data_IF_186103862902
#
_entry.id   IF_186103862902
#
_cell.length_a   1.000
_cell.length_b   1.000
_cell.length_c   1.000
_cell.angle_alpha   90.00
_cell.angle_beta   90.00
_cell.angle_gamma   90.00
#
_symmetry.space_group_name_H-M   'P 1'
#
loop_
_entity.id
_entity.type
_entity.pdbx_description
1 polymer ?
#
# COMPACT_ATOMS: atom_id res chain seq x y z
N UNK A 1 7.21 -2.55 -12.52
CA UNK A 1 5.50 -2.36 -11.87
C UNK A 1 5.46 -3.03 -10.72
N UNK A 2 5.89 -4.30 -10.86
CA UNK A 2 5.18 -5.33 -9.69
C UNK A 2 6.50 -5.23 -7.80
N UNK A 3 7.31 -5.17 -8.43
CA UNK A 3 8.04 -4.74 -7.12
C UNK A 3 7.82 -3.70 -6.11
N UNK A 4 7.40 -2.50 -6.97
CA UNK A 4 6.81 -1.18 -6.72
C UNK A 4 5.53 -1.30 -5.81
N UNK A 5 4.55 -1.84 -6.33
CA UNK A 5 3.10 -2.22 -6.00
C UNK A 5 2.64 -3.40 -5.57
N UNK A 6 2.77 -4.32 -6.08
CA UNK A 6 2.86 -5.52 -5.25
C UNK A 6 3.13 -5.88 -3.53
N UNK A 7 4.61 -5.78 -3.86
CA UNK A 7 5.38 -5.99 -2.68
C UNK A 7 5.14 -4.83 -1.52
N UNK A 8 4.76 -3.85 -2.00
CA UNK A 8 4.27 -2.81 -0.95
C UNK A 8 2.81 -3.06 -0.20
N UNK A 9 1.56 -3.91 -0.62
CA UNK A 9 0.56 -4.21 -0.13
C UNK A 9 0.55 -4.91 1.46
N UNK A 10 1.80 -5.71 1.32
CA UNK A 10 1.47 -5.96 2.77
C UNK A 10 2.46 -5.42 4.11
N UNK A 11 3.16 -4.43 3.48
CA UNK A 11 4.02 -3.33 3.96
C UNK A 11 2.72 -2.52 4.53
N UNK A 12 1.80 -1.63 3.50
CA UNK A 12 1.05 -1.01 3.53
C UNK A 12 -0.24 -1.42 4.73
N UNK A 13 -0.44 -2.72 4.51
CA UNK A 13 -1.40 -3.33 5.60
C UNK A 13 -0.65 -3.42 7.57
N UNK A 14 0.47 -4.27 7.51
CA UNK A 14 0.56 -4.36 9.06
C UNK A 14 1.30 -3.39 9.37
N UNK A 15 1.79 -1.74 8.52
CA UNK A 15 1.62 -0.73 9.68
C UNK A 15 0.78 0.08 10.50
N UNK A 16 -0.67 -0.15 10.16
CA UNK A 16 -1.63 -0.14 10.78
C UNK A 16 -2.15 -1.47 11.44
N UNK A 17 -2.08 -2.43 11.25
CA UNK A 17 -2.43 -3.69 11.79
C UNK A 17 -1.02 -3.68 13.08
N UNK A 18 -0.17 -3.43 13.18
CA UNK A 18 0.65 -3.08 14.46
C UNK A 18 0.20 -1.42 15.23
N UNK A 19 0.20 -1.13 14.61
CA UNK A 19 -1.08 0.46 15.34
C UNK A 19 -1.81 0.34 16.19
N UNK A 20 -2.91 -0.25 15.17
CA UNK A 20 -4.25 -0.94 15.81
C UNK A 20 -3.86 -2.25 16.98
N UNK A 21 -2.97 -2.89 16.90
CA UNK A 21 -3.26 -4.36 17.72
C UNK A 21 -2.03 -2.88 19.43
N UNK A 22 -1.59 -2.38 19.20
CA UNK A 22 -1.06 -1.40 20.25
C UNK A 22 -1.99 -0.34 20.72
N UNK A 23 -2.52 0.14 19.74
CA UNK A 23 -4.13 1.15 20.32
C UNK A 23 -5.05 0.60 21.37
N UNK A 24 -4.97 -0.95 20.91
CA UNK A 24 -5.78 -1.53 21.53
C UNK A 24 -5.96 -2.29 22.63
N UNK A 25 -4.58 -2.30 22.99
CA UNK A 25 -4.11 -3.23 24.45
C UNK A 25 -3.97 -4.42 23.99
N UNK A 26 -4.00 -4.39 22.29
CA UNK A 26 -3.46 -6.79 22.10
C UNK A 26 -1.87 -6.58 22.29
N UNK A 27 -1.59 -5.68 21.91
CA UNK A 27 0.36 -5.89 22.56
C UNK A 27 0.51 -4.89 23.86
N UNK A 28 1.15 -5.80 25.06
CA UNK A 28 1.62 -4.62 25.77
C UNK A 28 2.83 -4.15 25.48
N UNK A 29 3.70 -3.13 26.36
CA UNK A 29 4.79 -2.15 25.95
C UNK A 29 5.84 -3.26 25.98
N UNK A 30 5.86 -4.10 26.58
CA UNK A 30 7.14 -4.91 26.49
C UNK A 30 7.07 -5.67 25.38
N UNK A 31 6.39 -5.72 24.43
CA UNK A 31 6.48 -6.80 23.34
C UNK A 31 6.37 -5.96 21.74
N UNK A 32 6.65 -4.81 22.25
CA UNK A 32 6.30 -3.35 20.90
C UNK A 32 7.00 -4.03 19.87
N UNK A 33 8.37 -4.52 19.86
CA UNK A 33 9.51 -4.18 18.78
C UNK A 33 9.40 -5.35 18.41
N UNK A 34 8.85 -7.09 19.23
CA UNK A 34 8.88 -8.10 18.96
C UNK A 34 7.99 -8.17 17.73
N UNK A 35 6.81 -8.07 17.94
CA UNK A 35 5.90 -7.62 17.46
C UNK A 35 5.53 -7.28 16.33
N UNK A 36 6.41 -6.29 16.36
CA UNK A 36 6.60 -5.09 14.83
C UNK A 36 7.31 -6.08 13.91
N UNK A 37 8.52 -6.99 14.54
CA UNK A 37 9.11 -7.92 13.38
C UNK A 37 8.69 -8.82 12.65
N UNK A 38 7.74 -9.53 13.95
CA UNK A 38 6.64 -10.77 13.83
C UNK A 38 5.76 -10.19 12.84
N UNK A 39 5.14 -9.39 12.43
CA UNK A 39 4.17 -8.67 11.29
C UNK A 39 4.98 -8.70 10.19
N UNK A 40 6.14 -8.12 10.40
CA UNK A 40 7.05 -7.58 9.16
C UNK A 40 7.54 -9.04 8.42
N UNK A 41 7.57 -9.83 9.20
CA UNK A 41 8.04 -11.24 8.77
C UNK A 41 6.75 -12.44 8.69
N UNK A 42 5.71 -12.30 8.79
CA UNK A 42 4.46 -13.17 9.36
C UNK A 42 4.23 -12.08 7.56
N UNK A 43 3.93 -11.21 7.42
CA UNK A 43 2.96 -10.91 6.27
C UNK A 43 4.05 -10.27 4.85
N UNK A 44 5.22 -10.09 5.33
CA UNK A 44 6.36 -9.55 4.21
C UNK A 44 7.36 -10.71 3.77
N UNK A 45 7.59 -12.18 4.89
CA UNK A 45 8.89 -12.65 5.17
C UNK A 45 10.32 -12.31 4.76
N UNK A 46 10.08 -10.96 5.55
CA UNK A 46 11.46 -10.14 5.75
C UNK A 46 11.86 -10.17 7.36
N UNK A 47 13.07 -9.77 7.77
CA UNK A 47 13.62 -10.13 8.76
C UNK A 47 14.60 -8.79 9.34
N UNK A 48 15.45 -8.43 10.19
CA UNK A 48 16.23 -7.40 10.37
C UNK A 48 17.36 -8.37 10.12
N UNK A 49 18.40 -7.31 10.07
CA UNK A 49 20.07 -8.03 9.14
C UNK A 49 20.92 -8.57 10.44
N UNK A 50 20.24 -7.87 11.74
CA UNK A 50 20.96 -8.28 12.87
C UNK A 50 19.86 -8.82 13.86
N UNK A 51 19.96 -9.22 14.62
CA UNK A 51 19.59 -9.14 16.02
C UNK A 51 18.59 -8.42 16.96
N UNK A 52 17.75 -8.13 17.13
CA UNK A 52 17.54 -7.14 18.09
C UNK A 52 16.09 -7.05 19.07
N UNK A 53 16.50 -6.30 19.84
CA UNK A 53 15.84 -6.79 21.00
C UNK A 53 14.57 -5.82 21.52
N UNK A 54 13.81 -5.52 22.73
CA UNK A 54 12.60 -4.48 23.26
C UNK A 54 13.97 -3.44 23.93
N UNK A 55 14.72 -3.66 24.07
CA UNK A 55 15.60 -2.50 24.34
C UNK A 55 15.89 -1.25 22.73
N UNK A 56 15.07 -2.16 22.02
CA UNK A 56 15.16 -1.67 20.20
C UNK A 56 13.77 -0.76 20.16
N UNK A 57 13.35 0.40 19.42
CA UNK A 57 12.31 0.36 18.95
C UNK A 57 11.88 0.57 17.50
N UNK A 58 11.92 0.21 16.68
CA UNK A 58 11.94 -0.05 15.35
C UNK A 58 10.89 0.85 14.51
N UNK A 59 9.55 0.48 15.28
CA UNK A 59 8.70 1.07 14.44
C UNK A 59 8.60 2.40 14.34
N UNK A 60 9.54 3.45 15.18
CA UNK A 60 9.83 4.59 14.92
C UNK A 60 10.74 5.02 13.91
N UNK A 61 11.63 4.26 13.44
CA UNK A 61 12.32 4.57 12.43
C UNK A 61 10.83 4.58 10.46
N UNK A 62 9.86 4.47 10.99
CA UNK A 62 9.22 4.89 9.89
C UNK A 62 8.02 5.93 10.23
N UNK A 63 8.57 7.27 9.26
CA UNK A 63 8.27 8.22 9.33
C UNK A 63 6.80 8.91 9.63
N UNK A 64 5.86 7.95 9.11
CA UNK A 64 4.05 7.69 9.62
C UNK A 64 3.98 7.45 11.01
N UNK A 65 4.80 6.42 11.87
CA UNK A 65 4.09 6.04 13.04
C UNK A 65 4.51 7.57 14.09
N UNK A 66 5.85 7.93 13.64
CA UNK A 66 6.15 8.97 14.66
C UNK A 66 5.19 10.22 14.47
N UNK A 67 5.20 10.62 13.08
CA UNK A 67 4.33 11.48 12.52
C UNK A 67 2.80 11.19 13.09
N UNK A 68 2.39 10.24 13.81
CA UNK A 68 1.17 9.91 13.48
C UNK A 68 0.33 9.96 12.28
N UNK A 69 0.64 9.66 11.62
CA UNK A 69 -0.51 9.81 9.82
C UNK A 69 -0.91 8.03 9.89
N UNK A 70 -2.30 7.75 9.56
CA UNK A 70 -2.32 6.86 9.60
C UNK A 70 -2.14 5.99 7.82
N UNK A 71 -2.03 4.89 7.89
CA UNK A 71 -1.21 4.30 7.11
C UNK A 71 -1.87 3.60 5.86
N UNK A 72 -3.26 2.98 6.42
CA UNK A 72 -3.93 2.60 5.88
C UNK A 72 -4.54 3.07 4.53
N UNK A 73 -4.35 3.90 4.41
CA UNK A 73 -4.69 5.52 2.80
C UNK A 73 -3.85 4.69 1.81
N UNK A 74 -2.60 4.42 2.41
CA UNK A 74 -1.67 3.62 1.25
C UNK A 74 -2.12 2.22 0.61
N UNK A 75 -2.18 1.12 1.54
CA UNK A 75 -2.92 0.42 1.05
C UNK A 75 -4.18 0.46 0.31
N UNK A 76 -4.70 0.71 1.28
CA UNK A 76 -6.42 1.51 -0.19
C UNK A 76 -6.49 1.84 -1.42
N UNK A 77 -5.46 3.25 -1.83
CA UNK A 77 -4.64 3.85 -2.91
C UNK A 77 -4.04 2.60 -3.18
N UNK A 78 -3.51 1.52 -3.07
CA UNK A 78 -2.69 0.45 -3.88
C UNK A 78 -3.88 -0.32 -4.65
N UNK A 79 -4.94 -0.83 -4.36
CA UNK A 79 -6.32 -1.42 -4.61
C UNK A 79 -6.78 -0.57 -5.61
N UNK A 80 -7.40 0.21 -4.89
CA UNK A 80 -8.18 1.17 -5.66
C UNK A 80 -7.23 2.13 -7.06
N UNK A 81 -6.58 2.09 -7.13
CA UNK A 81 -5.75 3.33 -8.18
C UNK A 81 -6.14 2.41 -9.52
N UNK A 82 -5.83 0.85 -9.33
CA UNK A 82 -6.07 -0.29 -10.20
C UNK A 82 -7.02 0.22 -10.85
N UNK A 83 -8.26 0.06 -10.12
CA UNK A 83 -9.92 0.67 -10.36
C UNK A 83 -9.93 1.67 -11.20
N UNK A 84 -9.52 2.88 -10.95
CA UNK A 84 -9.76 3.88 -10.90
C UNK A 84 -8.85 4.29 -12.60
N UNK A 85 -7.64 3.37 -12.68
CA UNK A 85 -6.57 3.50 -13.67
C UNK A 85 -7.53 2.43 -14.87
N UNK A 86 -7.91 1.37 -14.81
CA UNK A 86 -8.49 0.78 -15.63
C UNK A 86 -9.78 1.32 -16.07
N UNK A 87 -10.49 1.81 -15.22
CA UNK A 87 -11.74 2.58 -16.27
C UNK A 87 -11.24 3.52 -16.24
N UNK A 88 -10.45 4.61 -16.45
CA UNK A 88 -9.72 5.39 -17.06
C UNK A 88 -9.42 5.24 -18.30
N UNK A 89 -8.42 3.89 -18.13
CA UNK A 89 -7.99 3.79 -19.54
C UNK A 89 -9.34 2.86 -20.98
N UNK A 90 -10.35 2.54 -20.22
CA UNK A 90 -11.33 2.13 -21.01
C UNK A 90 -12.21 3.12 -21.46
N UNK A 91 -12.03 4.61 -20.81
CA UNK A 91 -12.74 5.63 -21.23
C UNK A 91 -11.80 6.09 -22.58
N UNK A 92 -10.87 5.99 -21.71
CA UNK A 92 -9.64 6.78 -23.26
C UNK A 92 -9.61 5.92 -23.99
N UNK A 93 -10.19 4.92 -24.58
CA UNK A 93 -9.78 3.90 -25.56
C UNK A 93 -8.36 3.26 -25.49
N UNK A 94 -7.83 3.02 -24.61
CA UNK A 94 -6.20 2.57 -24.59
C UNK A 94 -6.39 0.92 -23.97
N UNK A 95 -7.18 0.52 -23.14
CA UNK A 95 -7.70 -0.52 -22.96
C UNK A 95 -8.47 -1.75 -23.56
N UNK A 96 -8.67 -2.75 -23.84
CA UNK A 96 -9.10 -3.81 -24.25
C UNK A 96 -9.38 -5.00 -23.83
N UNK A 97 -9.63 -5.81 -23.08
CA UNK A 97 -9.67 -6.90 -22.71
C UNK A 97 -9.09 -8.16 -24.00
N UNK A 98 -10.44 -7.78 -24.70
CA UNK A 98 -10.14 -8.50 -26.19
C UNK A 98 -9.39 -8.47 -27.53
N UNK A 99 -8.54 -7.32 -26.93
CA UNK A 99 -7.76 -6.42 -28.39
C UNK A 99 -6.26 -6.32 -27.61
N UNK A 100 -5.40 -7.37 -28.02
CA UNK A 100 -4.11 -7.48 -27.61
C UNK A 100 -3.55 -6.18 -27.90
N UNK A 101 -3.44 -5.21 -28.93
CA UNK A 101 -2.79 -4.29 -29.38
C UNK A 101 -3.26 -3.09 -28.25
N UNK A 102 -3.63 -3.04 -27.27
CA UNK A 102 -4.37 -2.59 -26.10
C UNK A 102 -4.41 -3.33 -24.83
N UNK A 103 -3.57 -3.32 -24.82
CA UNK A 103 -3.10 -4.15 -23.41
C UNK A 103 -3.31 -2.95 -22.28
N UNK A 104 -3.38 -3.53 -21.16
CA UNK A 104 -3.87 -2.70 -19.53
C UNK A 104 -2.26 -1.84 -19.39
N UNK A 105 -1.53 -2.72 -19.02
CA UNK A 105 0.14 -2.22 -18.58
C UNK A 105 0.74 -1.00 -19.97
N UNK A 106 0.21 -0.96 -20.84
CA UNK A 106 0.50 -0.13 -21.97
C UNK A 106 -0.16 1.43 -21.66
N UNK A 107 -1.87 1.21 -21.17
CA UNK A 107 -2.46 2.31 -21.37
C UNK A 107 -1.95 3.56 -20.82
N UNK A 108 -2.35 5.00 -22.12
CA UNK A 108 -1.58 6.02 -21.44
C UNK A 108 -3.23 6.95 -22.23
N UNK A 109 -3.09 7.30 -20.43
CA UNK A 109 -5.07 8.14 -20.35
C UNK A 109 -4.12 9.84 -20.75
N UNK A 110 -3.03 10.05 -21.16
CA UNK A 110 -3.20 11.60 -21.37
C UNK A 110 -3.70 11.90 -22.78
N UNK A 111 -4.40 13.21 -22.13
CA UNK A 111 -5.03 14.21 -23.70
C UNK A 111 -6.17 13.60 -23.64
N UNK A 112 -7.14 12.16 -22.87
CA UNK A 112 -8.06 11.78 -22.93
C UNK A 112 -9.09 12.95 -22.23
N UNK A 113 -9.80 13.54 -22.66
CA UNK A 113 -10.84 14.34 -21.90
C UNK A 113 -12.44 13.33 -21.81
N UNK A 114 -12.35 12.42 -22.31
CA UNK A 114 -13.51 11.61 -21.39
C UNK A 114 -13.37 10.89 -19.99
N UNK A 115 -11.64 10.61 -20.18
CA UNK A 115 -10.85 9.80 -18.71
C UNK A 115 -11.23 11.37 -18.47
N UNK A 116 -10.47 12.20 -18.08
CA UNK A 116 -10.57 13.73 -17.40
C UNK A 116 -12.30 13.98 -17.05
N UNK A 117 -13.10 14.14 -17.40
CA UNK A 117 -14.21 14.39 -17.01
C UNK A 117 -14.86 13.35 -16.08
N UNK A 118 -14.43 11.99 -15.79
CA UNK A 118 -14.80 11.01 -15.44
C UNK A 118 -14.02 11.29 -14.05
N UNK A 119 -12.90 11.43 -14.19
CA UNK A 119 -12.35 12.01 -12.96
C UNK A 119 -12.46 13.11 -11.99
N UNK A 120 -13.04 14.14 -12.74
CA UNK A 120 -13.62 15.62 -12.31
C UNK A 120 -14.63 14.98 -11.79
N UNK A 121 -15.31 14.68 -12.19
CA UNK A 121 -17.28 14.20 -11.72
C UNK A 121 -16.76 13.56 -10.30
N UNK A 122 -15.58 12.87 -9.67
CA UNK A 122 -15.70 11.88 -8.51
C UNK A 122 -15.13 12.91 -7.82
N UNK A 123 -14.00 13.47 -7.84
CA UNK A 123 -13.05 14.71 -7.46
C UNK A 123 -14.32 15.51 -6.16
#
# INVERSE_FOLDING_TARGET
MALAKIVFLPFGYLMDKWRWDVFSGNIPEKDWNCAWWKYRYELQGIKPPVQRSEDDFDPASKYHIPANVPYIRYFVSFVVQFQFHKALCIKAGQYDPSDPNKPFHKCDIYQSTEAGKALKDML
#
